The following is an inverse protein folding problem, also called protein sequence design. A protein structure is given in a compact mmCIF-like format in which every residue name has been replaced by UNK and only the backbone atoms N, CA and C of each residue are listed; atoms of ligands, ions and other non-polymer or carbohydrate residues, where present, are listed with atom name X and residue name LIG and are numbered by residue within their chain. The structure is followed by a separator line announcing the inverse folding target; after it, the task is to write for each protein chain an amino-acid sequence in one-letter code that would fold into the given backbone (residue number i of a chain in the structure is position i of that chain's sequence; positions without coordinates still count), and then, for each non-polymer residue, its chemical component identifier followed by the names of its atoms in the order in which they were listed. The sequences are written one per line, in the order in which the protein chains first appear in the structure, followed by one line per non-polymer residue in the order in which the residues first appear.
data_IF_231672154850
#
_entry.id   IF_231672154850
#
_cell.length_a   1.000
_cell.length_b   1.000
_cell.length_c   1.000
_cell.angle_alpha   90.00
_cell.angle_beta   90.00
_cell.angle_gamma   90.00
#
_symmetry.space_group_name_H-M   'P 1'
#
loop_
_entity.id
_entity.type
_entity.pdbx_description
1 polymer ?
#
# COMPACT_ATOMS: atom_id res chain seq x y z
N UNK A 1 24.29 -10.06 1.43
CA UNK A 1 22.59 -9.53 1.23
C UNK A 1 22.09 -9.17 0.16
N UNK A 2 20.89 -10.37 0.11
CA UNK A 2 19.88 -10.23 -0.74
C UNK A 2 18.24 -9.56 -0.78
N UNK A 3 18.38 -8.20 -1.44
CA UNK A 3 16.94 -7.66 -1.21
C UNK A 3 16.12 -8.62 -2.26
N UNK A 4 14.88 -8.91 -2.00
CA UNK A 4 14.50 -9.43 -2.52
C UNK A 4 12.66 -8.37 -2.57
N UNK A 5 12.90 -7.65 -4.14
CA UNK A 5 11.42 -7.23 -4.14
C UNK A 5 10.79 -7.51 -5.44
N UNK A 6 9.90 -8.09 -5.68
CA UNK A 6 8.74 -8.52 -6.51
C UNK A 6 7.48 -8.00 -7.30
N UNK A 7 7.36 -8.42 -8.39
CA UNK A 7 5.97 -7.75 -8.80
C UNK A 7 4.63 -8.90 -8.03
N UNK A 8 3.41 -8.51 -7.87
CA UNK A 8 2.50 -9.10 -7.33
C UNK A 8 1.19 -8.81 -7.90
N UNK A 9 -0.24 -9.17 -7.66
CA UNK A 9 -1.04 -9.52 -8.21
C UNK A 9 -2.24 -8.58 -6.87
N UNK A 10 -2.31 -7.17 -7.41
CA UNK A 10 -2.34 -6.06 -6.83
C UNK A 10 -3.92 -6.46 -6.54
N UNK A 11 -4.58 -5.95 -5.00
CA UNK A 11 -6.07 -5.82 -4.99
C UNK A 11 -6.55 -4.29 -5.59
N UNK A 12 -7.00 -4.14 -6.46
CA UNK A 12 -7.58 -2.80 -7.04
C UNK A 12 -9.30 -2.55 -6.90
N UNK A 13 -9.73 -1.38 -6.75
CA UNK A 13 -10.92 -1.08 -7.41
C UNK A 13 -11.01 -1.16 -8.78
N UNK A 14 -12.10 -1.83 -8.95
CA UNK A 14 -13.00 -1.97 -10.32
C UNK A 14 -13.54 -0.21 -10.89
N UNK A 15 -12.96 0.28 -11.21
CA UNK A 15 -13.55 2.33 -11.82
C UNK A 15 -14.99 1.64 -12.22
N UNK A 16 -15.42 0.87 -12.63
CA UNK A 16 -16.84 0.99 -13.31
C UNK A 16 -17.76 0.39 -12.65
N UNK A 17 -17.25 -0.02 -11.03
CA UNK A 17 -18.31 -0.13 -9.87
C UNK A 17 -18.48 0.28 -9.06
N UNK A 18 -17.56 1.77 -9.10
CA UNK A 18 -17.51 2.75 -8.20
C UNK A 18 -17.46 4.06 -8.90
N UNK A 19 -18.72 5.11 -8.03
CA UNK A 19 -18.41 6.23 -8.79
C UNK A 19 -17.45 7.46 -8.68
N UNK A 20 -16.21 6.92 -9.58
CA UNK A 20 -15.03 7.70 -9.62
C UNK A 20 -14.30 7.44 -8.36
N UNK A 21 -13.04 7.15 -8.39
CA UNK A 21 -11.73 6.69 -7.54
C UNK A 21 -11.76 7.50 -6.29
N UNK A 22 -12.17 9.34 -6.80
CA UNK A 22 -11.63 10.23 -5.71
C UNK A 22 -12.90 9.82 -4.08
N UNK A 23 -13.76 9.51 -4.64
CA UNK A 23 -15.21 8.97 -3.67
C UNK A 23 -14.58 7.78 -2.76
N UNK A 24 -13.50 6.96 -3.14
CA UNK A 24 -13.63 5.75 -2.41
C UNK A 24 -12.05 5.37 -1.84
N UNK A 25 -11.02 6.40 -2.08
CA UNK A 25 -10.25 6.89 -1.16
C UNK A 25 -9.77 7.13 -0.48
N UNK A 26 -9.57 7.44 0.82
CA UNK A 26 -8.59 8.56 2.12
C UNK A 26 -7.12 7.93 1.98
N UNK A 27 -6.74 9.55 2.82
CA UNK A 27 -5.59 10.29 2.84
C UNK A 27 -5.11 8.66 3.78
N UNK A 28 -3.92 8.89 4.34
CA UNK A 28 -3.02 7.80 5.38
C UNK A 28 -3.88 7.65 6.77
N UNK A 29 -3.88 6.54 7.32
CA UNK A 29 -5.17 6.23 8.64
C UNK A 29 -4.61 7.00 9.74
N UNK A 30 -3.31 7.24 9.93
CA UNK A 30 -2.67 8.38 10.87
C UNK A 30 -2.75 9.53 10.87
N UNK A 31 -3.16 10.26 9.61
CA UNK A 31 -3.15 11.82 9.24
C UNK A 31 -4.58 12.44 9.66
N UNK A 32 -5.73 10.99 9.74
CA UNK A 32 -7.00 11.52 9.84
C UNK A 32 -7.92 11.47 10.97
N UNK A 33 -8.44 12.56 11.38
CA UNK A 33 -9.27 13.18 12.38
C UNK A 33 -10.54 12.84 12.15
N UNK A 34 -11.13 12.33 13.44
CA UNK A 34 -12.24 11.60 13.77
C UNK A 34 -13.58 12.16 13.01
N UNK A 35 -13.90 13.66 12.66
CA UNK A 35 -14.61 14.38 12.08
C UNK A 35 -14.35 14.12 10.80
N UNK A 36 -13.29 13.88 10.11
CA UNK A 36 -13.22 13.48 8.85
C UNK A 36 -13.38 11.97 8.58
N UNK A 37 -12.94 11.09 9.34
CA UNK A 37 -13.39 9.59 9.53
C UNK A 37 -15.20 9.55 8.90
N UNK A 38 -15.66 10.32 9.56
CA UNK A 38 -17.18 10.00 9.41
C UNK A 38 -17.81 11.16 8.18
N UNK A 39 -16.93 12.24 7.84
CA UNK A 39 -17.31 12.57 6.18
C UNK A 39 -17.10 11.38 5.17
N UNK A 40 -15.60 10.79 5.46
CA UNK A 40 -15.27 9.54 4.44
C UNK A 40 -16.05 9.08 4.35
N UNK A 41 -16.61 8.22 5.42
CA UNK A 41 -17.54 7.15 5.72
C UNK A 41 -18.81 7.74 4.75
N UNK A 42 -19.27 8.53 4.48
CA UNK A 42 -20.69 9.03 4.05
C UNK A 42 -20.33 9.67 2.81
N UNK A 43 -19.54 9.50 2.45
CA UNK A 43 -18.95 10.34 0.63
C UNK A 43 -19.39 9.02 -0.57
N UNK A 44 -19.16 7.58 0.41
CA UNK A 44 -19.59 6.29 -0.27
C UNK A 44 -19.42 5.41 0.60
N UNK A 45 -20.62 4.20 -0.27
CA UNK A 45 -20.55 3.20 0.51
C UNK A 45 -19.00 1.97 0.40
N UNK A 46 -18.27 2.12 -0.53
CA UNK A 46 -17.14 1.87 -0.79
C UNK A 46 -16.29 2.44 -0.84
N UNK A 47 -16.20 3.22 0.51
CA UNK A 47 -14.72 3.94 0.96
C UNK A 47 -13.73 3.58 1.49
N UNK A 48 -12.36 3.48 1.32
CA UNK A 48 -11.31 2.83 1.64
C UNK A 48 -11.65 2.67 3.29
N UNK A 49 -11.78 3.84 3.89
CA UNK A 49 -11.67 4.17 5.06
C UNK A 49 -12.77 3.39 6.00
N UNK A 50 -13.48 2.17 5.57
CA UNK A 50 -14.55 1.38 6.20
C UNK A 50 -13.43 0.28 6.40
N UNK A 51 -12.47 -0.19 5.77
CA UNK A 51 -10.95 -1.12 5.94
C UNK A 51 -9.78 -0.57 6.49
N UNK A 52 -9.50 1.01 6.50
CA UNK A 52 -8.25 1.22 6.65
C UNK A 52 -8.17 1.78 8.77
N UNK A 53 -9.66 2.34 8.86
CA UNK A 53 -9.50 2.88 10.05
C UNK A 53 -11.34 2.77 10.26
N UNK A 54 -12.09 1.22 10.31
CA UNK A 54 -13.35 0.75 11.02
C UNK A 54 -13.29 1.57 12.49
N UNK A 55 -14.63 2.09 12.92
CA UNK A 55 -15.04 2.37 13.85
C UNK A 55 -15.44 1.52 14.67
N UNK A 56 -15.13 1.40 16.44
CA UNK A 56 -15.25 0.60 17.24
C UNK A 56 -17.19 0.71 17.71
N UNK A 57 -17.83 -0.03 17.78
CA UNK A 57 -19.06 0.49 18.45
C UNK A 57 -19.00 -0.23 20.14
N UNK A 58 -19.74 0.10 20.76
CA UNK A 58 -20.50 -0.12 22.28
C UNK A 58 -21.08 -1.82 22.40
N UNK A 59 -20.77 -2.31 21.51
CA UNK A 59 -21.40 -3.69 21.79
C UNK A 59 -19.91 -4.94 20.54
N UNK A 60 -19.41 -4.13 20.64
CA UNK A 60 -18.06 -5.27 20.01
C UNK A 60 -17.18 -5.88 21.09
N UNK A 61 -17.39 -7.20 20.69
CA UNK A 61 -16.65 -8.63 21.36
C UNK A 61 -14.93 -8.50 20.85
N UNK A 62 -14.49 -9.16 22.05
CA UNK A 62 -13.24 -10.08 21.55
C UNK A 62 -13.09 -11.10 19.60
N UNK A 63 -14.31 -11.42 19.86
CA UNK A 63 -14.64 -11.91 18.68
C UNK A 63 -15.46 -11.40 17.29
N UNK A 64 -15.95 -10.25 17.59
CA UNK A 64 -17.22 -9.57 17.06
C UNK A 64 -16.24 -8.12 17.01
N UNK A 65 -15.75 -7.59 16.05
CA UNK A 65 -15.25 -6.16 16.69
C UNK A 65 -15.05 -5.41 15.20
N UNK A 66 -14.56 -4.55 15.26
CA UNK A 66 -14.18 -3.46 13.94
C UNK A 66 -12.98 -4.24 13.02
N UNK A 67 -12.13 -5.01 13.41
CA UNK A 67 -11.26 -5.60 12.71
C UNK A 67 -11.95 -6.79 11.97
N UNK A 68 -13.03 -7.93 12.54
CA UNK A 68 -13.75 -9.19 11.80
C UNK A 68 -14.66 -8.31 10.90
N UNK A 69 -15.17 -7.04 11.11
CA UNK A 69 -16.53 -6.51 10.12
C UNK A 69 -15.43 -5.93 9.02
N UNK A 70 -14.10 -5.05 8.82
CA UNK A 70 -13.18 -4.92 7.95
C UNK A 70 -12.71 -5.89 7.41
N UNK A 71 -12.87 -7.13 7.82
CA UNK A 71 -12.54 -8.21 6.54
C UNK A 71 -13.64 -8.77 6.42
N UNK A 72 -14.50 -8.95 6.95
CA UNK A 72 -15.84 -9.36 6.55
C UNK A 72 -16.66 -8.56 5.65
N UNK A 73 -16.08 -6.86 5.48
CA UNK A 73 -16.50 -6.17 4.09
C UNK A 73 -15.55 -6.07 3.21
N UNK A 74 -14.31 -6.33 3.45
CA UNK A 74 -13.47 -6.84 2.15
C UNK A 74 -13.48 -8.20 1.40
N UNK A 75 -13.79 -8.84 2.33
CA UNK A 75 -14.10 -10.00 1.47
C UNK A 75 -15.40 -10.06 0.65
N UNK A 76 -16.21 -8.93 1.03
CA UNK A 76 -17.50 -8.46 0.39
C UNK A 76 -17.40 -7.92 -1.02
N UNK A 77 -16.52 -6.81 -0.89
CA UNK A 77 -16.15 -6.02 -1.72
C UNK A 77 -15.27 -6.85 -3.26
N UNK A 78 -14.56 -8.27 -2.32
CA UNK A 78 -13.78 -9.07 -3.69
C UNK A 78 -14.96 -9.72 -4.24
N UNK A 79 -15.95 -10.40 -3.60
CA UNK A 79 -17.33 -11.38 -3.74
C UNK A 79 -17.92 -10.21 -4.79
N UNK A 80 -18.44 -8.93 -4.63
CA UNK A 80 -19.21 -8.33 -5.37
C UNK A 80 -18.47 -7.68 -6.49
N UNK A 81 -16.79 -7.95 -6.60
CA UNK A 81 -16.10 -7.31 -7.94
C UNK A 81 -16.25 -5.33 -7.49
N UNK A 82 -16.08 -4.98 -6.74
CA UNK A 82 -15.61 -3.59 -5.97
C UNK A 82 -14.45 -3.78 -5.99
N UNK A 83 -13.39 -4.62 -5.32
CA UNK A 83 -12.25 -5.09 -5.35
C UNK A 83 -11.97 -6.22 -6.28
N UNK A 84 -10.92 -6.00 -6.96
CA UNK A 84 -10.68 -7.09 -8.51
C UNK A 84 -9.28 -7.26 -8.06
N UNK A 85 -8.64 -8.36 -7.75
CA UNK A 85 -7.44 -8.81 -8.09
C UNK A 85 -6.86 -9.20 -9.36
N UNK A 86 -5.87 -8.21 -9.80
CA UNK A 86 -5.20 -8.83 -11.09
C UNK A 86 -4.99 -10.01 -11.40
N UNK A 87 -4.86 -10.44 -12.57
CA UNK A 87 -4.71 -11.78 -13.22
C UNK A 87 -3.00 -12.13 -13.03
N UNK A 88 -2.13 -11.32 -13.11
CA UNK A 88 -1.02 -11.95 -13.56
C UNK A 88 0.07 -10.84 -12.33
N UNK A 89 1.02 -11.19 -11.71
CA UNK A 89 2.04 -10.40 -11.04
C UNK A 89 2.38 -9.43 -11.81
N UNK A 90 2.53 -8.07 -11.47
CA UNK A 90 3.12 -7.30 -12.12
C UNK A 90 3.63 -5.63 -11.13
N UNK A 91 4.85 -5.12 -11.25
CA UNK A 91 4.86 -3.67 -10.47
C UNK A 91 3.96 -2.66 -11.22
N UNK A 92 3.69 -1.97 -9.87
CA UNK A 92 3.10 -0.42 -10.40
C UNK A 92 3.86 0.53 -10.26
N UNK A 93 3.82 1.44 -11.27
CA UNK A 93 4.19 2.46 -11.48
C UNK A 93 3.43 3.98 -11.13
N UNK A 94 3.60 4.46 -9.87
CA UNK A 94 3.03 5.50 -9.04
C UNK A 94 3.40 6.73 -9.30
N UNK A 95 2.97 7.93 -9.70
CA UNK A 95 3.28 9.04 -10.01
C UNK A 95 2.14 10.09 -8.88
N UNK A 96 2.36 10.76 -7.98
CA UNK A 96 1.83 11.21 -7.30
C UNK A 96 2.03 12.84 -7.33
N UNK A 97 1.28 13.83 -7.90
CA UNK A 97 1.52 15.30 -8.11
C UNK A 97 1.00 15.91 -7.10
N UNK A 98 2.12 17.02 -6.52
CA UNK A 98 1.05 18.16 -5.47
C UNK A 98 2.55 19.19 -5.67
N UNK A 99 1.13 20.29 -5.02
CA UNK A 99 2.16 21.76 -4.97
C UNK A 99 2.52 21.82 -3.52
N UNK A 100 3.84 21.69 -3.25
CA UNK A 100 4.70 22.02 -2.61
C UNK A 100 4.81 23.29 -1.95
N UNK A 101 4.97 23.44 -0.39
CA UNK A 101 4.91 24.89 0.31
C UNK A 101 5.71 25.90 -0.22
N UNK A 102 6.86 25.58 -1.42
CA UNK A 102 7.15 26.61 -1.92
C UNK A 102 6.86 26.97 -3.04
N UNK A 103 5.43 26.70 -3.99
CA UNK A 103 4.81 26.85 -4.88
C UNK A 103 4.83 26.31 -6.10
N UNK A 104 5.62 25.36 -6.29
CA UNK A 104 6.21 24.72 -7.38
C UNK A 104 5.17 23.28 -7.30
N UNK A 105 5.39 22.88 -8.52
CA UNK A 105 4.15 21.82 -8.75
C UNK A 105 5.73 20.61 -8.64
N UNK A 106 5.31 19.34 -7.82
CA UNK A 106 6.58 17.93 -8.37
C UNK A 106 6.06 16.99 -8.26
N UNK A 107 6.44 16.00 -9.21
CA UNK A 107 5.71 15.00 -9.20
C UNK A 107 7.05 13.73 -8.47
N UNK A 108 6.57 13.01 -7.72
CA UNK A 108 6.98 12.03 -6.91
C UNK A 108 6.69 10.76 -7.72
N UNK A 109 7.46 9.79 -8.16
CA UNK A 109 6.96 8.69 -9.22
C UNK A 109 7.80 7.35 -7.79
N UNK A 110 6.55 6.79 -7.83
CA UNK A 110 7.18 5.33 -6.78
C UNK A 110 7.26 3.66 -7.54
N UNK A 111 7.71 3.09 -7.72
CA UNK A 111 7.38 1.72 -7.73
C UNK A 111 6.61 0.71 -6.44
N UNK A 112 6.07 0.32 -6.66
CA UNK A 112 4.68 -0.33 -5.79
C UNK A 112 4.76 -1.90 -6.15
N UNK A 113 5.54 -2.66 -5.46
CA UNK A 113 5.97 -4.20 -5.31
C UNK A 113 5.40 -5.11 -3.99
N UNK A 114 6.03 -6.18 -3.80
CA UNK A 114 6.20 -7.13 -2.35
C UNK A 114 7.82 -6.68 -1.79
N UNK A 115 8.35 -6.56 -0.76
CA UNK A 115 9.33 -6.33 -0.11
C UNK A 115 9.41 -7.87 1.10
N UNK A 116 10.39 -8.54 0.60
CA UNK A 116 10.98 -9.89 1.69
C UNK A 116 10.77 -9.47 2.71
N UNK A 117 10.39 -9.45 3.55
CA UNK A 117 10.30 -9.00 5.45
C UNK A 117 11.78 -9.43 5.52
N UNK A 118 12.25 -9.04 6.49
CA UNK A 118 13.82 -9.54 7.19
C UNK A 118 14.01 -8.76 8.76
N UNK A 119 14.40 -9.05 9.36
CA UNK A 119 14.88 -8.39 10.46
C UNK A 119 15.58 -7.61 10.35
N UNK A 120 15.91 -6.30 10.80
CA UNK A 120 16.70 -5.00 10.84
C UNK A 120 18.07 -4.98 10.71
N UNK A 121 18.82 -6.22 11.48
CA UNK A 121 19.68 -7.03 11.87
C UNK A 121 20.48 -7.01 10.50
N UNK A 122 19.93 -7.95 9.67
CA UNK A 122 20.09 -8.15 7.40
C UNK A 122 20.51 -6.86 7.22
N UNK A 123 20.31 -5.50 7.76
CA UNK A 123 21.16 -4.26 6.84
C UNK A 123 19.90 -4.16 5.55
N UNK A 124 19.15 -4.91 5.44
CA UNK A 124 18.63 -5.23 3.68
C UNK A 124 17.50 -3.78 3.54
N UNK A 125 16.33 -4.39 5.05
CA UNK A 125 15.96 -2.86 4.97
C UNK A 125 16.46 -2.07 6.18
N UNK A 126 16.28 -0.89 6.04
CA UNK A 126 17.24 -0.11 6.97
C UNK A 126 16.26 1.31 7.64
N UNK A 127 15.87 0.95 9.25
CA UNK A 127 14.99 1.69 9.75
C UNK A 127 15.76 3.32 10.09
N UNK A 128 15.01 4.40 10.80
CA UNK A 128 15.73 5.55 10.62
C UNK A 128 15.48 6.31 11.75
N UNK A 129 14.20 5.65 12.51
CA UNK A 129 13.39 6.28 13.92
C UNK A 129 13.02 4.69 14.59
N UNK A 130 13.08 5.28 15.75
CA UNK A 130 12.34 4.13 16.50
C UNK A 130 10.83 4.65 16.87
N UNK A 131 10.07 3.27 16.88
CA UNK A 131 8.72 3.28 17.00
C UNK A 131 8.32 3.18 18.34
N UNK A 132 6.66 3.60 18.72
CA UNK A 132 5.82 3.78 19.26
C UNK A 132 4.87 1.78 19.79
N UNK A 133 4.36 1.63 20.49
CA UNK A 133 3.84 -0.05 20.59
C UNK A 133 2.65 0.26 20.42
N UNK A 134 1.72 1.80 20.83
CA UNK A 134 0.18 1.69 20.41
C UNK A 134 -0.68 1.56 19.12
N UNK A 135 0.32 1.97 17.79
CA UNK A 135 0.02 2.17 16.57
C UNK A 135 0.13 0.18 16.25
N UNK A 136 1.29 -0.11 16.86
CA UNK A 136 1.51 -1.73 16.19
C UNK A 136 0.32 -2.17 16.19
N UNK A 137 0.02 -2.78 17.59
CA UNK A 137 -1.21 -3.43 18.18
C UNK A 137 -2.71 -3.47 16.55
N UNK A 138 -2.97 -2.24 16.96
CA UNK A 138 -3.88 -1.49 16.05
C UNK A 138 -4.01 -1.75 14.39
N UNK A 139 -2.48 -2.15 13.83
CA UNK A 139 -2.96 -2.64 12.62
C UNK A 139 -2.18 -4.37 12.32
N UNK A 140 -2.03 -4.59 13.46
CA UNK A 140 -1.47 -6.32 13.83
C UNK A 140 -2.60 -6.68 13.50
N UNK A 141 -3.98 -6.47 14.56
CA UNK A 141 -5.04 -6.83 14.37
C UNK A 141 -5.77 -7.16 13.22
N UNK A 142 -5.55 -5.71 12.10
CA UNK A 142 -6.62 -5.18 11.50
C UNK A 142 -5.67 -6.22 9.99
N UNK A 143 -4.32 -6.51 10.22
CA UNK A 143 -3.47 -7.83 9.38
C UNK A 143 -4.01 -9.17 10.13
N UNK A 144 -4.31 -9.43 10.84
CA UNK A 144 -4.95 -10.65 11.18
C UNK A 144 -5.81 -10.85 10.57
N UNK A 145 -7.37 -10.15 10.77
CA UNK A 145 -8.04 -10.52 10.10
C UNK A 145 -8.43 -10.16 8.86
N UNK A 146 -7.76 -9.20 7.92
CA UNK A 146 -7.82 -9.13 6.56
C UNK A 146 -7.44 -9.83 5.96
N UNK A 147 -5.93 -10.66 6.30
CA UNK A 147 -4.76 -10.89 5.87
C UNK A 147 -4.11 -10.43 4.47
N UNK A 148 -4.16 -8.62 4.51
CA UNK A 148 -3.92 -8.22 3.70
C UNK A 148 -3.39 -6.66 4.40
N UNK A 149 -2.03 -5.68 3.34
CA UNK A 149 -1.55 -4.51 3.91
C UNK A 149 -2.35 -3.22 3.54
N UNK A 150 -2.87 -3.18 4.04
CA UNK A 150 -3.82 -1.87 3.58
C UNK A 150 -3.03 -0.32 3.78
N UNK A 151 -2.10 -0.35 3.90
CA UNK A 151 -1.55 1.30 4.32
C UNK A 151 0.32 0.46 3.74
N UNK A 152 0.50 0.82 2.65
CA UNK A 152 1.87 0.32 1.93
C UNK A 152 2.89 1.20 2.64
N UNK A 153 3.90 0.64 2.85
CA UNK A 153 4.83 1.02 3.24
C UNK A 153 6.18 2.10 2.43
N UNK A 154 6.39 3.04 3.13
CA UNK A 154 7.21 4.03 2.23
C UNK A 154 8.57 3.76 2.24
N UNK A 155 9.13 3.85 1.09
CA UNK A 155 10.77 3.10 1.19
C UNK A 155 11.45 3.92 -0.06
N UNK A 156 12.64 4.24 0.28
CA UNK A 156 13.51 4.85 -0.65
C UNK A 156 14.85 3.98 -0.91
N UNK A 157 15.05 4.14 -2.10
CA UNK A 157 16.47 3.17 -3.05
C UNK A 157 17.49 3.97 -3.66
N UNK A 158 18.64 3.60 -3.58
CA UNK A 158 19.43 4.92 -4.37
C UNK A 158 19.39 3.51 -5.68
N UNK A 159 19.19 4.91 -6.92
CA UNK A 159 19.14 4.45 -7.95
C UNK A 159 20.29 5.72 -8.52
N UNK A 160 21.66 5.35 -8.77
CA UNK A 160 22.30 6.30 -8.91
C UNK A 160 22.89 6.43 -10.58
N UNK A 161 22.87 5.15 -11.10
CA UNK A 161 22.93 4.92 -12.70
C UNK A 161 21.04 5.24 -13.19
N UNK A 162 20.01 5.57 -12.37
CA UNK A 162 19.06 5.76 -12.97
C UNK A 162 18.61 4.46 -14.06
N UNK A 163 19.00 3.17 -13.65
CA UNK A 163 18.34 2.40 -14.61
C UNK A 163 17.03 2.06 -13.95
N UNK A 164 15.84 1.76 -12.92
CA UNK A 164 14.96 1.73 -12.53
C UNK A 164 13.88 2.83 -13.08
N UNK A 165 14.34 4.36 -12.98
CA UNK A 165 14.03 5.16 -13.60
C UNK A 165 13.68 5.31 -14.78
N UNK A 166 14.36 4.79 -15.67
CA UNK A 166 14.89 4.60 -16.74
C UNK A 166 13.67 3.71 -16.92
N UNK A 167 13.34 2.69 -16.43
CA UNK A 167 12.54 1.62 -17.20
C UNK A 167 11.28 2.16 -16.67
N UNK A 168 10.92 2.98 -15.48
CA UNK A 168 9.78 3.31 -15.50
C UNK A 168 9.73 4.39 -15.99
N UNK A 169 10.56 5.43 -16.51
CA UNK A 169 9.80 6.58 -17.42
C UNK A 169 9.66 6.17 -18.88
N UNK A 170 10.30 5.23 -19.41
CA UNK A 170 10.01 4.72 -21.27
C UNK A 170 8.87 3.81 -20.55
N UNK A 171 8.16 3.39 -19.67
CA UNK A 171 6.78 2.62 -19.76
C UNK A 171 6.16 3.63 -19.29
N UNK A 172 6.21 4.85 -18.58
CA UNK A 172 4.88 5.63 -19.03
C UNK A 172 4.76 6.86 -19.91
N UNK A 173 6.09 6.83 -21.13
CA UNK A 173 5.85 7.52 -21.92
C UNK A 173 5.15 6.59 -22.89
N UNK A 174 5.35 5.60 -23.02
CA UNK A 174 4.41 4.61 -23.94
C UNK A 174 3.24 4.23 -23.74
N UNK A 175 2.99 4.38 -22.37
CA UNK A 175 1.45 3.81 -21.96
C UNK A 175 0.57 4.71 -21.21
N UNK A 176 -0.28 5.22 -20.97
CA UNK A 176 -1.65 6.03 -20.78
C UNK A 176 -2.04 4.88 -19.19
N UNK A 177 -2.31 6.08 -18.40
CA UNK A 177 -2.38 5.12 -16.65
C UNK A 177 -3.83 4.63 -17.12
N UNK A 178 -3.44 4.04 -15.99
CA UNK A 178 -5.01 2.88 -15.54
C UNK A 178 -6.06 3.58 -14.39
N UNK A 179 -5.09 4.44 -13.97
CA UNK A 179 -6.20 5.76 -13.01
C UNK A 179 -5.61 6.63 -13.39
N UNK A 180 -5.86 7.60 -13.53
CA UNK A 180 -5.52 8.64 -13.25
C UNK A 180 -6.97 9.59 -12.73
N UNK A 181 -6.53 9.70 -11.41
CA UNK A 181 -7.28 10.23 -10.47
C UNK A 181 -6.99 11.55 -9.70
N UNK A 182 -7.71 12.28 -10.23
CA UNK A 182 -7.25 14.20 -9.49
C UNK A 182 -7.85 14.01 -7.77
N UNK A 183 -7.37 13.82 -6.93
CA UNK A 183 -7.15 13.69 -5.87
C UNK A 183 -7.92 15.13 -4.75
N UNK A 184 -8.89 14.70 -4.59
CA UNK A 184 -9.38 16.04 -3.66
C UNK A 184 -8.41 16.56 -2.21
N UNK A 185 -7.66 16.22 -1.87
CA UNK A 185 -6.50 16.27 -0.72
C UNK A 185 -5.59 17.29 -1.36
N UNK A 186 -5.39 17.97 -2.51
CA UNK A 186 -4.44 18.69 -3.46
C UNK A 186 -3.09 17.93 -4.23
N UNK A 187 -3.42 16.28 -4.18
CA UNK A 187 -2.63 15.62 -4.81
C UNK A 187 -3.45 14.92 -6.07
N UNK A 188 -2.41 14.94 -7.55
CA UNK A 188 -3.25 13.70 -8.28
C UNK A 188 -2.43 12.78 -8.41
N UNK A 189 -3.20 11.53 -8.91
CA UNK A 189 -2.49 9.80 -8.95
C UNK A 189 -3.05 9.63 -10.42
N UNK A 190 -1.72 8.95 -10.22
CA UNK A 190 -1.74 7.96 -11.52
C UNK A 190 -1.02 6.88 -11.52
N UNK A 191 -1.27 5.58 -12.23
CA UNK A 191 -1.12 4.59 -11.61
C UNK A 191 -1.36 3.78 -12.63
N UNK A 192 0.14 3.00 -13.55
CA UNK A 192 0.10 2.07 -14.62
C UNK A 192 0.82 0.46 -14.06
N UNK A 193 -0.02 -0.37 -14.41
CA UNK A 193 0.17 -1.54 -14.31
C UNK A 193 1.33 -1.91 -14.90
N UNK A 194 2.38 -2.51 -14.64
CA UNK A 194 3.80 -2.52 -15.54
C UNK A 194 4.00 -4.10 -15.91
N UNK A 195 2.67 -4.60 -17.28
CA UNK A 195 2.37 -5.54 -17.80
C UNK A 195 4.03 -5.96 -18.95
N UNK A 196 4.74 -5.86 -18.32
CA UNK A 196 5.99 -6.45 -19.08
C UNK A 196 6.96 -7.23 -18.46
N UNK A 197 6.62 -8.63 -18.79
CA UNK A 197 7.65 -9.35 -17.91
C UNK A 197 9.34 -9.00 -17.96
N UNK A 198 9.52 -8.66 -19.36
CA UNK A 198 11.06 -8.04 -19.47
C UNK A 198 11.73 -7.45 -18.36
N UNK A 199 11.07 -6.45 -18.58
CA UNK A 199 11.17 -4.96 -17.02
C UNK A 199 10.51 -5.58 -16.01
N UNK A 200 10.21 -6.63 -15.38
CA UNK A 200 9.34 -6.74 -14.51
C UNK A 200 10.71 -7.55 -13.99
N UNK A 201 11.33 -8.72 -14.87
CA UNK A 201 12.28 -9.68 -14.23
C UNK A 201 13.88 -8.41 -14.11
N UNK A 202 13.83 -7.51 -14.75
CA UNK A 202 15.11 -6.33 -14.90
C UNK A 202 15.33 -5.90 -13.31
N UNK A 203 13.92 -5.67 -13.43
CA UNK A 203 13.57 -4.41 -12.02
C UNK A 203 13.96 -5.40 -10.89
N UNK A 204 13.71 -6.71 -10.68
CA UNK A 204 13.92 -7.66 -9.82
C UNK A 204 15.09 -7.51 -9.62
N UNK A 205 16.10 -8.00 -10.10
CA UNK A 205 17.17 -7.91 -10.84
C UNK A 205 18.01 -6.85 -10.15
N UNK A 206 17.66 -5.94 -10.32
CA UNK A 206 18.08 -4.42 -9.85
C UNK A 206 18.31 -3.88 -8.90
N UNK A 207 16.73 -4.88 -8.32
CA UNK A 207 16.87 -4.72 -6.90
C UNK A 207 18.04 -5.33 -5.61
N UNK A 208 18.21 -6.95 -6.23
CA UNK A 208 18.92 -7.41 -5.52
C UNK A 208 19.70 -7.16 -4.79
N UNK A 209 20.59 -6.09 -5.07
CA UNK A 209 22.11 -5.70 -4.70
C UNK A 209 21.82 -3.99 -3.45
N UNK A 210 20.31 -3.36 -3.78
CA UNK A 210 19.94 -2.47 -3.23
C UNK A 210 19.39 -2.49 -2.03
N UNK A 211 20.06 -2.12 -0.53
CA UNK A 211 19.39 -1.83 0.57
C UNK A 211 18.57 -0.52 -0.08
N UNK A 212 17.32 -0.99 1.08
CA UNK A 212 16.10 -0.24 1.09
C UNK A 212 16.11 0.89 2.30
N UNK A 213 15.78 1.93 2.16
CA UNK A 213 15.84 2.92 3.44
C UNK A 213 14.48 3.28 3.98
N UNK A 214 13.61 3.05 5.12
CA UNK A 214 12.33 3.37 5.24
C UNK A 214 12.42 4.78 5.20
N UNK A 215 11.52 5.47 4.83
CA UNK A 215 11.17 7.05 4.62
C UNK A 215 9.88 7.16 5.66
N UNK A 216 9.39 6.27 5.68
CA UNK A 216 7.76 5.99 6.46
C UNK A 216 7.09 4.67 6.48
N UNK A 217 6.66 4.24 7.55
CA UNK A 217 6.00 3.32 8.26
C UNK A 217 6.67 2.05 9.15
N UNK A 218 7.60 2.46 9.56
CA UNK A 218 8.47 1.56 10.53
C UNK A 218 7.52 1.07 11.56
N UNK A 219 6.86 1.44 11.70
CA UNK A 219 5.88 0.76 12.71
C UNK A 219 4.95 -0.13 11.88
N UNK A 220 4.82 -0.25 10.82
CA UNK A 220 4.19 -0.63 9.84
C UNK A 220 4.80 -2.21 9.11
N UNK A 221 6.35 -2.06 9.37
CA UNK A 221 7.21 -2.64 9.05
C UNK A 221 7.46 -4.06 10.20
N UNK A 222 7.48 -3.21 10.95
CA UNK A 222 7.22 -3.50 12.68
C UNK A 222 6.04 -4.40 12.88
N UNK A 223 4.99 -4.34 12.37
CA UNK A 223 3.82 -5.03 12.32
C UNK A 223 3.77 -6.14 11.04
N UNK A 224 4.29 -6.34 10.33
CA UNK A 224 4.57 -7.03 9.07
C UNK A 224 5.31 -8.15 9.71
N UNK A 225 6.48 -8.02 10.49
CA UNK A 225 7.35 -9.22 10.97
C UNK A 225 6.39 -9.35 12.16
N UNK A 226 5.85 -8.85 12.80
CA UNK A 226 5.26 -9.42 14.23
C UNK A 226 3.79 -10.77 13.27
N UNK A 227 3.15 -10.08 12.41
CA UNK A 227 2.64 -10.88 11.50
C UNK A 227 2.97 -11.72 11.14
N UNK A 228 4.62 -11.88 10.39
CA UNK A 228 5.08 -13.15 9.63
C UNK A 228 5.29 -13.98 11.08
N UNK A 229 5.98 -14.03 12.21
CA UNK A 229 6.16 -14.38 13.39
C UNK A 229 4.58 -15.09 13.52
N UNK A 230 3.04 -14.78 13.86
CA UNK A 230 2.38 -15.46 13.93
C UNK A 230 1.84 -16.01 12.65
N UNK A 231 2.10 -15.86 11.51
CA UNK A 231 1.57 -17.00 10.67
C UNK A 231 2.64 -18.29 10.91
N UNK A 232 4.10 -17.59 11.05
CA UNK A 232 5.01 -19.22 11.33
C UNK A 232 4.36 -20.33 12.22
N UNK A 233 4.12 -19.31 12.94
CA UNK A 233 3.27 -20.83 14.08
C UNK A 233 1.90 -21.83 13.51
N UNK A 234 1.21 -20.94 12.18
CA UNK A 234 0.07 -21.47 11.89
C UNK A 234 0.27 -22.70 10.57
N UNK A 235 1.79 -22.48 10.09
CA UNK A 235 2.26 -23.47 8.89
C UNK A 235 2.19 -22.88 8.18
N UNK A 236 1.68 -21.65 7.74
CA UNK A 236 1.99 -20.67 6.39
C UNK A 236 3.35 -20.35 6.45
N UNK A 237 4.15 -20.45 5.21
CA UNK A 237 5.50 -19.78 5.05
C UNK A 237 5.02 -18.90 4.41
N UNK A 238 5.40 -17.54 4.68
CA UNK A 238 5.57 -16.00 4.21
C UNK A 238 6.55 -15.81 2.53
#
# INVERSE_FOLDING_TARGET
METTVIPFRGLRYDATKVEGLANVIAPPYDVIKPEEQTALAQRHPANIIRLILSQPHDDDTDDENRYTRAATLMNRWISDGILQRDATPRYYIYDQSFNAPDGKNYTRRALIGLVKLQPFENRVVLPHEKTHAGPKIDRLNLMRQCHANLSPIFLLYADADGDIEHIMASFTDENSPEVDCEERFGSTHRLWCLDDAERNAEIQTLFSQKPLLIADGHHRYETALAFLEDMAHTGLQG
#
